data_IF_870457998278
#
_entry.id   IF_870457998278
#
_cell.length_a   1.000
_cell.length_b   1.000
_cell.length_c   1.000
_cell.angle_alpha   90.00
_cell.angle_beta   90.00
_cell.angle_gamma   90.00
#
_symmetry.space_group_name_H-M   'P 1'
#
loop_
_entity.id
_entity.type
_entity.pdbx_description
1 polymer ?
#
# COMPACT_ATOMS: atom_id res chain seq x y z
N UNK A 1 -11.86 -23.21 9.17
CA UNK A 1 -10.89 -22.44 10.32
C UNK A 1 -11.24 -21.30 9.79
N UNK A 2 -11.57 -20.64 10.99
CA UNK A 2 -11.67 -18.94 11.30
C UNK A 2 -10.67 -17.78 11.25
N UNK A 3 -10.48 -16.64 10.76
CA UNK A 3 -9.43 -15.83 10.55
C UNK A 3 -10.05 -14.88 11.23
N UNK A 4 -9.42 -14.44 12.28
CA UNK A 4 -9.92 -13.19 13.30
C UNK A 4 -9.04 -11.84 13.29
N UNK A 5 -9.86 -10.41 13.41
CA UNK A 5 -9.33 -9.61 13.72
C UNK A 5 -9.50 -9.29 14.76
N UNK A 6 -8.26 -8.74 15.48
CA UNK A 6 -8.43 -8.43 16.99
C UNK A 6 -7.97 -6.63 16.53
N UNK A 7 -8.21 -5.96 18.25
CA UNK A 7 -8.31 -4.45 17.97
C UNK A 7 -6.76 -4.09 17.58
N UNK A 8 -5.64 -4.99 17.33
CA UNK A 8 -4.49 -4.36 16.71
C UNK A 8 -4.39 -4.13 15.58
N UNK A 9 -6.04 -3.87 14.79
CA UNK A 9 -6.30 -2.98 13.28
C UNK A 9 -5.52 -2.40 13.31
N UNK A 10 -5.66 -1.11 14.60
CA UNK A 10 -5.93 0.47 14.75
C UNK A 10 -3.54 0.63 14.64
N UNK A 11 -3.41 -0.14 14.92
CA UNK A 11 -1.80 0.24 14.97
C UNK A 11 -1.63 -0.05 13.56
N UNK A 12 -2.11 -0.52 12.70
CA UNK A 12 -1.63 -0.63 11.22
C UNK A 12 -2.42 0.54 10.25
N UNK A 13 -3.38 1.71 10.81
CA UNK A 13 -3.68 2.70 10.31
C UNK A 13 -2.48 3.01 9.38
N UNK A 14 -2.52 3.53 8.26
CA UNK A 14 -3.78 4.01 7.63
C UNK A 14 -4.32 2.72 6.38
N UNK A 15 -3.45 1.69 6.31
CA UNK A 15 -3.19 0.63 5.82
C UNK A 15 -4.87 -0.39 5.80
N UNK A 16 -5.70 -0.18 7.45
CA UNK A 16 -6.71 -1.07 7.45
C UNK A 16 -7.83 -0.29 7.64
N UNK A 17 -8.18 0.94 7.57
CA UNK A 17 -9.21 1.88 7.21
C UNK A 17 -10.14 0.56 6.28
N UNK A 18 -9.85 0.34 5.53
CA UNK A 18 -10.67 -0.07 3.85
C UNK A 18 -10.31 -1.09 3.86
N UNK A 19 -9.96 -1.92 4.85
CA UNK A 19 -9.74 -3.32 4.37
C UNK A 19 -9.18 -4.17 6.11
N UNK A 20 -9.74 -5.49 5.89
CA UNK A 20 -9.25 -6.19 7.10
C UNK A 20 -7.86 -6.79 7.59
N UNK A 21 -7.04 -6.97 8.48
CA UNK A 21 -5.76 -7.10 8.47
C UNK A 21 -5.16 -8.05 7.80
N UNK A 22 -6.09 -9.24 7.70
CA UNK A 22 -6.05 -10.43 6.48
C UNK A 22 -5.55 -9.69 4.92
N UNK A 23 -5.86 -9.38 4.67
CA UNK A 23 -6.02 -8.00 3.41
C UNK A 23 -4.74 -7.11 3.19
N UNK A 24 -3.72 -7.27 4.15
CA UNK A 24 -2.48 -6.44 4.44
C UNK A 24 -1.97 -7.26 3.31
N UNK A 25 -1.10 -6.64 2.43
CA UNK A 25 0.29 -6.93 1.96
C UNK A 25 1.54 -6.80 2.47
N UNK A 26 1.78 -8.32 2.34
CA UNK A 26 3.19 -8.56 2.54
C UNK A 26 4.10 -8.94 1.39
N UNK A 27 5.00 -8.52 1.22
CA UNK A 27 5.33 -9.04 -0.17
C UNK A 27 4.61 -9.06 -1.83
N UNK A 28 4.51 -9.64 -2.24
CA UNK A 28 3.39 -9.63 -3.51
C UNK A 28 2.09 -9.87 -3.46
N UNK A 29 1.71 -10.57 -1.48
CA UNK A 29 0.19 -11.13 -1.34
C UNK A 29 0.16 -10.96 -0.43
N UNK A 30 -1.55 -10.70 -0.26
CA UNK A 30 -2.21 -10.63 1.28
C UNK A 30 -1.83 -11.61 2.16
N UNK A 31 -1.76 -11.17 3.48
CA UNK A 31 -1.81 -12.78 4.60
C UNK A 31 -2.93 -13.51 4.26
N UNK A 32 -3.79 -13.75 3.52
CA UNK A 32 -5.09 -14.36 3.05
C UNK A 32 -4.73 -15.11 2.34
N UNK A 33 -3.93 -14.70 0.89
CA UNK A 33 -3.68 -15.27 -0.09
C UNK A 33 -2.51 -16.67 0.38
N UNK A 34 -0.95 -15.94 1.30
CA UNK A 34 -0.40 -16.78 1.75
C UNK A 34 -0.96 -17.77 2.66
N UNK A 35 -2.48 -17.84 3.99
CA UNK A 35 -3.00 -18.88 4.04
C UNK A 35 -3.64 -19.58 3.17
N UNK A 36 -4.44 -19.14 2.09
CA UNK A 36 -4.54 -20.24 1.75
C UNK A 36 -4.02 -21.18 0.65
N UNK A 37 -2.81 -20.62 -0.14
CA UNK A 37 -1.47 -21.26 -0.25
C UNK A 37 -1.02 -22.40 1.52
N UNK A 38 -1.33 -22.15 2.30
CA UNK A 38 -0.26 -22.81 3.35
C UNK A 38 -1.66 -24.16 3.84
N UNK A 39 -2.88 -23.44 3.77
CA UNK A 39 -3.72 -24.67 3.78
C UNK A 39 -4.79 -24.66 3.03
N UNK A 40 -4.55 -25.30 1.72
CA UNK A 40 -5.10 -25.30 0.42
C UNK A 40 -6.14 -25.97 0.29
N UNK A 41 -7.03 -27.24 1.40
CA UNK A 41 -7.77 -27.53 1.77
C UNK A 41 -9.02 -27.29 2.34
N UNK A 42 -8.77 -25.99 3.38
CA UNK A 42 -9.65 -25.40 4.45
C UNK A 42 -10.18 -24.46 3.92
N UNK A 43 -11.53 -24.76 4.36
CA UNK A 43 -12.60 -23.42 4.26
C UNK A 43 -12.38 -21.92 5.59
N UNK A 44 -12.43 -21.12 4.94
CA UNK A 44 -12.44 -19.95 5.97
C UNK A 44 -13.01 -19.31 6.78
N UNK A 45 -13.78 -18.64 7.13
CA UNK A 45 -14.92 -17.65 8.02
C UNK A 45 -14.18 -16.59 8.53
N UNK A 46 -14.54 -15.59 8.41
CA UNK A 46 -14.13 -14.48 8.96
C UNK A 46 -14.63 -13.78 10.33
N UNK A 47 -13.96 -13.64 11.02
CA UNK A 47 -14.88 -12.25 12.12
C UNK A 47 -13.47 -11.15 12.13
N UNK A 48 -14.72 -10.04 12.64
CA UNK A 48 -13.77 -8.67 12.44
C UNK A 48 -14.67 -7.61 12.65
N UNK A 49 -14.24 -6.33 11.82
CA UNK A 49 -14.97 -5.17 11.78
C UNK A 49 -16.01 -5.36 10.78
N UNK A 50 -18.02 -5.20 11.44
CA UNK A 50 -18.80 -5.57 10.41
C UNK A 50 -18.90 -4.50 9.56
N UNK A 51 -18.38 -4.03 9.18
CA UNK A 51 -18.47 -2.94 7.88
C UNK A 51 -17.32 -3.62 6.60
N UNK A 52 -16.32 -4.07 7.17
CA UNK A 52 -15.77 -4.79 6.24
C UNK A 52 -15.80 -6.06 5.59
N UNK A 53 -16.99 -6.94 6.35
CA UNK A 53 -17.05 -8.20 6.37
C UNK A 53 -18.52 -8.58 5.75
N UNK A 54 -18.69 -9.06 4.99
CA UNK A 54 -20.06 -9.18 4.98
C UNK A 54 -20.71 -10.06 5.44
N UNK A 55 -22.14 -9.85 6.43
CA UNK A 55 -22.81 -10.53 7.19
C UNK A 55 -22.45 -12.34 6.84
N UNK A 56 -21.51 -12.67 6.59
CA UNK A 56 -21.38 -14.77 6.26
C UNK A 56 -21.32 -15.37 7.48
N UNK A 57 -22.16 -16.56 7.19
CA UNK A 57 -22.83 -17.80 8.22
C UNK A 57 -21.55 -17.81 9.20
N UNK A 58 -21.90 -17.92 10.54
CA UNK A 58 -20.75 -18.40 11.58
C UNK A 58 -20.82 -19.97 11.90
N UNK A 59 -20.04 -20.43 10.89
CA UNK A 59 -19.79 -21.39 11.28
C UNK A 59 -19.09 -21.80 12.19
N UNK A 60 -19.45 -22.96 12.93
CA UNK A 60 -18.36 -23.01 14.73
C UNK A 60 -16.87 -23.12 14.24
N UNK A 61 -16.04 -22.98 13.92
CA UNK A 61 -14.71 -23.90 13.65
C UNK A 61 -14.25 -24.33 14.59
N UNK A 62 -13.44 -25.39 14.24
CA UNK A 62 -12.20 -25.79 15.02
C UNK A 62 -11.19 -24.87 15.67
N UNK A 63 -10.81 -24.47 14.98
CA UNK A 63 -9.45 -23.66 14.73
C UNK A 63 -9.77 -22.16 14.51
N UNK A 64 -8.82 -21.42 15.16
CA UNK A 64 -8.85 -20.12 15.31
C UNK A 64 -7.84 -19.72 15.06
N UNK A 65 -7.36 -18.47 13.85
CA UNK A 65 -5.98 -17.99 13.81
C UNK A 65 -6.06 -16.22 13.73
N UNK A 66 -5.32 -15.54 14.34
CA UNK A 66 -5.01 -14.02 14.18
C UNK A 66 -5.04 -13.88 12.63
N UNK A 67 -5.68 -12.90 12.07
CA UNK A 67 -5.24 -12.71 10.41
C UNK A 67 -4.29 -12.23 10.65
N UNK A 68 -3.40 -11.02 11.76
CA UNK A 68 -2.50 -10.96 11.56
C UNK A 68 -1.32 -11.62 11.16
N UNK A 69 -1.05 -12.98 11.62
CA UNK A 69 0.13 -13.76 11.49
C UNK A 69 0.41 -14.31 10.36
N UNK A 70 1.49 -14.15 9.96
CA UNK A 70 1.99 -14.36 8.69
C UNK A 70 2.45 -16.11 8.95
N UNK A 71 1.71 -16.90 7.57
CA UNK A 71 1.73 -18.09 8.11
C UNK A 71 3.10 -19.17 7.44
N UNK A 72 3.76 -19.00 6.68
CA UNK A 72 4.79 -19.21 7.01
C UNK A 72 5.89 -19.34 7.84
N UNK A 73 6.16 -18.33 8.92
CA UNK A 73 7.37 -17.29 9.93
C UNK A 73 6.51 -17.15 11.16
N UNK A 74 5.21 -17.32 11.39
CA UNK A 74 4.98 -17.21 12.27
C UNK A 74 4.60 -15.71 12.94
N UNK A 75 5.53 -15.15 12.27
CA UNK A 75 5.77 -13.57 12.28
C UNK A 75 4.44 -12.61 12.65
N UNK A 76 4.15 -11.95 13.45
CA UNK A 76 2.76 -10.85 13.75
C UNK A 76 3.51 -9.94 13.11
N UNK A 77 2.04 -9.10 12.20
CA UNK A 77 2.02 -8.01 11.34
C UNK A 77 1.48 -6.88 12.80
N UNK A 78 2.52 -6.03 13.71
CA UNK A 78 1.97 -4.93 14.51
C UNK A 78 1.71 -3.79 13.93
N UNK A 79 2.71 -3.70 13.27
CA UNK A 79 2.88 -1.82 12.73
C UNK A 79 3.00 -1.93 10.64
N UNK A 80 2.31 -0.52 10.45
CA UNK A 80 2.29 -0.63 9.26
C UNK A 80 3.97 -0.31 8.49
N UNK A 81 4.87 -0.10 9.59
CA UNK A 81 6.61 -0.01 8.64
C UNK A 81 6.62 -1.74 9.30
N UNK A 82 5.98 -2.96 9.35
CA UNK A 82 6.42 -4.41 9.52
C UNK A 82 6.16 -5.34 8.28
N UNK A 83 5.51 -4.71 6.98
CA UNK A 83 5.33 -5.14 5.51
C UNK A 83 6.95 -4.54 5.17
N UNK A 84 7.22 -3.24 5.14
CA UNK A 84 8.25 -2.92 4.50
C UNK A 84 9.80 -3.26 5.55
N UNK A 85 9.56 -3.35 6.52
CA UNK A 85 11.05 -3.93 7.13
C UNK A 85 11.25 -5.65 6.42
N UNK A 86 10.56 -5.83 6.61
CA UNK A 86 10.13 -7.19 6.10
C UNK A 86 10.19 -7.95 4.58
N UNK A 87 10.05 -6.62 3.66
CA UNK A 87 10.05 -7.03 2.15
C UNK A 87 10.83 -7.89 1.28
N UNK A 88 12.05 -7.91 1.89
CA UNK A 88 12.75 -8.98 0.98
C UNK A 88 12.51 -9.71 0.92
N UNK A 89 12.30 -10.49 2.68
CA UNK A 89 11.96 -11.91 2.75
C UNK A 89 10.64 -12.65 2.61
N UNK A 90 9.66 -11.18 2.67
CA UNK A 90 8.29 -11.59 2.20
C UNK A 90 7.95 -11.99 0.49
N UNK A 91 8.97 -11.22 -0.43
CA UNK A 91 8.68 -10.82 -1.34
C UNK A 91 9.81 -12.56 -2.30
N UNK A 92 10.89 -12.86 -1.90
CA UNK A 92 12.17 -14.26 -1.35
C UNK A 92 10.56 -15.01 -1.39
N UNK A 93 9.74 -15.75 -0.67
CA UNK A 93 8.96 -15.94 -0.22
C UNK A 93 7.77 -16.61 -1.15
N UNK A 94 7.45 -15.21 -1.59
CA UNK A 94 6.29 -15.50 -2.53
C UNK A 94 6.35 -15.62 -4.04
N UNK A 95 8.22 -15.23 -4.53
CA UNK A 95 8.82 -15.14 -5.84
C UNK A 95 9.22 -17.03 -5.78
N UNK A 96 9.64 -18.03 -4.79
CA UNK A 96 9.46 -19.24 -4.43
C UNK A 96 8.03 -19.96 -5.28
N UNK A 97 7.17 -19.44 -4.78
CA UNK A 97 5.84 -20.28 -5.29
C UNK A 97 5.39 -18.89 -6.52
N UNK A 98 5.53 -17.91 -6.77
CA UNK A 98 4.90 -17.34 -7.96
C UNK A 98 5.22 -17.56 -9.43
N UNK A 99 6.81 -18.00 -9.00
CA UNK A 99 7.81 -18.13 -10.05
C UNK A 99 8.72 -16.86 -10.40
N UNK A 100 9.67 -16.59 -10.48
CA UNK A 100 10.25 -15.26 -10.87
C UNK A 100 10.46 -15.62 -12.58
N UNK A 101 10.59 -14.28 -13.45
CA UNK A 101 10.52 -14.30 -14.85
C UNK A 101 9.69 -13.15 -15.48
N UNK A 102 10.11 -13.04 -16.99
CA UNK A 102 9.15 -11.96 -17.34
C UNK A 102 7.74 -12.52 -18.00
N UNK A 103 6.66 -12.52 -18.04
CA UNK A 103 5.62 -13.18 -18.25
C UNK A 103 4.56 -11.89 -19.19
N UNK A 104 4.81 -10.72 -18.76
CA UNK A 104 4.34 -9.31 -19.36
C UNK A 104 5.71 -8.91 -20.72
N UNK A 105 5.32 -7.89 -21.38
CA UNK A 105 6.43 -7.24 -22.26
C UNK A 105 7.09 -6.04 -21.60
N UNK A 106 8.17 -6.56 -22.10
CA UNK A 106 9.55 -5.79 -21.76
C UNK A 106 10.25 -5.33 -22.98
N UNK A 107 10.72 -4.11 -23.19
CA UNK A 107 10.88 -3.31 -24.38
C UNK A 107 12.73 -4.38 -24.49
N UNK A 108 13.15 -4.07 -25.40
CA UNK A 108 14.51 -4.50 -25.92
C UNK A 108 15.57 -3.73 -24.90
N UNK A 109 15.51 -2.26 -24.72
CA UNK A 109 16.82 -1.12 -23.97
C UNK A 109 16.45 -1.03 -22.55
N UNK A 110 15.14 -2.55 -22.05
CA UNK A 110 15.23 -2.10 -20.41
C UNK A 110 16.48 -2.80 -19.92
N UNK A 111 16.86 -2.64 -19.02
CA UNK A 111 18.00 -3.28 -17.90
C UNK A 111 17.78 -3.96 -16.97
N UNK A 112 18.33 -5.08 -16.68
CA UNK A 112 17.86 -5.74 -15.49
C UNK A 112 18.99 -6.63 -15.06
N UNK A 113 19.20 -6.29 -13.60
CA UNK A 113 20.27 -6.63 -12.89
C UNK A 113 19.35 -7.57 -12.06
N UNK A 114 20.27 -9.05 -11.73
CA UNK A 114 19.42 -9.99 -11.19
C UNK A 114 18.11 -10.64 -11.26
N UNK A 115 18.15 -11.03 -13.03
CA UNK A 115 16.50 -11.33 -13.39
C UNK A 115 15.86 -12.04 -12.59
N UNK A 116 16.50 -13.41 -11.83
CA UNK A 116 16.40 -14.32 -11.16
C UNK A 116 15.00 -13.74 -9.80
N UNK A 117 15.71 -12.65 -9.36
CA UNK A 117 14.73 -12.29 -8.48
C UNK A 117 13.90 -10.75 -9.10
N UNK A 118 13.23 -11.14 -10.66
CA UNK A 118 12.11 -10.02 -10.83
C UNK A 118 11.79 -11.23 -11.82
N UNK A 119 9.78 -10.97 -11.05
CA UNK A 119 8.70 -11.13 -11.85
C UNK A 119 8.40 -10.32 -12.03
N UNK A 120 7.85 -10.43 -13.71
CA UNK A 120 6.58 -9.38 -14.13
C UNK A 120 5.88 -10.14 -14.55
N UNK A 121 4.28 -10.01 -13.91
CA UNK A 121 3.22 -10.45 -14.33
C UNK A 121 3.19 -10.39 -15.84
N UNK A 122 1.96 -11.46 -16.83
CA UNK A 122 0.86 -10.91 -17.61
C UNK A 122 0.21 -10.21 -18.03
N UNK A 123 0.28 -9.15 -18.79
CA UNK A 123 -0.45 -8.04 -19.00
C UNK A 123 0.29 -7.16 -18.88
N UNK A 124 1.58 -7.04 -17.93
CA UNK A 124 1.77 -5.80 -17.45
C UNK A 124 3.13 -5.47 -18.71
N UNK A 125 3.24 -3.73 -18.63
CA UNK A 125 4.18 -3.33 -19.87
C UNK A 125 5.26 -2.61 -18.56
N UNK A 126 6.72 -2.77 -19.39
CA UNK A 126 8.06 -2.16 -18.97
C UNK A 126 8.46 -1.56 -20.28
N UNK A 127 7.98 -0.27 -20.39
CA UNK A 127 8.67 0.62 -21.48
C UNK A 127 9.94 1.14 -21.82
N UNK A 128 10.52 1.21 -22.80
CA UNK A 128 12.27 1.78 -23.22
C UNK A 128 12.91 2.19 -22.31
N UNK A 129 13.90 1.88 -22.16
CA UNK A 129 15.02 2.66 -20.91
C UNK A 129 14.87 2.44 -19.52
N UNK A 130 13.27 1.83 -19.09
CA UNK A 130 13.66 1.65 -17.78
C UNK A 130 14.88 0.85 -17.29
N UNK A 131 15.71 0.70 -15.89
CA UNK A 131 15.56 -0.15 -14.99
C UNK A 131 15.15 -0.72 -13.83
N UNK A 132 15.65 -2.40 -13.84
CA UNK A 132 15.09 -3.20 -12.85
C UNK A 132 16.47 -3.68 -11.99
N UNK A 133 16.44 -3.28 -11.04
CA UNK A 133 17.60 -3.28 -9.97
C UNK A 133 17.68 -3.78 -9.13
N UNK A 134 17.47 -5.47 -8.58
CA UNK A 134 17.09 -6.55 -8.48
C UNK A 134 18.15 -6.95 -7.25
N UNK A 135 19.27 -6.44 -7.47
CA UNK A 135 20.57 -6.78 -6.78
C UNK A 135 20.52 -7.03 -4.96
N UNK A 136 19.50 -5.78 -4.72
CA UNK A 136 19.46 -5.76 -2.96
C UNK A 136 18.22 -6.91 -3.17
N UNK A 137 17.54 -6.86 -3.49
CA UNK A 137 16.18 -8.03 -3.12
C UNK A 137 14.98 -8.17 -4.47
N UNK A 138 14.40 -8.78 -4.62
CA UNK A 138 13.03 -9.15 -5.74
C UNK A 138 12.39 -8.40 -5.96
N UNK A 139 11.85 -8.08 -7.03
CA UNK A 139 10.87 -7.22 -8.10
C UNK A 139 10.05 -7.75 -8.11
N UNK A 140 8.91 -7.20 -7.49
CA UNK A 140 7.58 -7.41 -7.82
C UNK A 140 6.99 -6.80 -9.28
N UNK A 141 5.87 -6.91 -10.25
CA UNK A 141 5.20 -6.35 -11.08
C UNK A 141 4.18 -6.94 -11.83
N UNK A 142 2.95 -6.25 -10.49
CA UNK A 142 1.69 -7.35 -11.03
C UNK A 142 0.76 -6.88 -12.10
N UNK A 143 0.07 -7.74 -12.28
CA UNK A 143 -0.52 -7.83 -13.73
C UNK A 143 -1.01 -6.51 -14.23
N UNK A 144 -0.99 -6.32 -15.60
CA UNK A 144 -1.34 -5.20 -16.27
C UNK A 144 -0.78 -3.49 -15.76
N UNK A 145 0.02 -3.59 -14.73
CA UNK A 145 0.88 -2.52 -14.89
C UNK A 145 2.01 -1.99 -15.37
N UNK A 146 2.00 -0.61 -15.67
CA UNK A 146 2.47 -0.12 -16.89
C UNK A 146 4.25 0.42 -15.94
N UNK A 147 4.88 0.03 -16.47
CA UNK A 147 6.22 0.82 -16.27
C UNK A 147 6.61 1.97 -17.04
N UNK A 148 6.34 3.27 -16.89
CA UNK A 148 6.87 4.34 -17.78
C UNK A 148 8.34 4.22 -18.55
N UNK A 149 8.73 4.79 -19.48
CA UNK A 149 9.86 4.80 -20.13
C UNK A 149 10.95 5.68 -18.72
N UNK A 150 11.86 5.48 -19.20
CA UNK A 150 13.02 6.01 -17.69
C UNK A 150 12.97 6.00 -17.06
N UNK A 151 12.08 4.85 -16.01
CA UNK A 151 11.89 4.40 -14.86
C UNK A 151 13.21 3.47 -14.10
N UNK A 152 13.11 3.74 -12.78
CA UNK A 152 14.34 3.33 -12.66
C UNK A 152 13.26 2.58 -10.95
N UNK A 153 13.97 1.19 -11.00
CA UNK A 153 12.80 0.64 -10.05
C UNK A 153 14.07 -0.30 -9.01
N UNK A 154 14.11 -0.47 -7.87
CA UNK A 154 14.96 -0.96 -7.38
C UNK A 154 14.56 -2.06 -5.76
N UNK A 155 14.99 -2.94 -6.04
CA UNK A 155 14.31 -3.83 -5.25
C UNK A 155 14.74 -4.25 -3.48
N UNK A 156 14.43 -4.37 -2.72
CA UNK A 156 13.01 -5.31 -2.81
C UNK A 156 12.27 -4.32 -3.16
N UNK A 157 10.86 -4.45 -3.91
CA UNK A 157 10.15 -3.69 -4.47
C UNK A 157 8.71 -4.76 -5.26
N UNK A 158 7.69 -4.13 -4.37
CA UNK A 158 6.30 -4.23 -4.71
C UNK A 158 5.52 -3.71 -5.00
N UNK A 159 5.10 -4.00 -6.43
CA UNK A 159 3.78 -3.18 -7.28
C UNK A 159 2.52 -4.15 -8.16
N UNK A 160 1.53 -3.63 -7.33
CA UNK A 160 0.50 -4.67 -7.46
C UNK A 160 -0.15 -4.35 -8.54
N UNK A 161 -1.14 -4.67 -8.97
CA UNK A 161 -1.68 -4.94 -10.58
C UNK A 161 -2.38 -3.42 -11.03
N UNK A 162 -2.33 -3.59 -12.42
CA UNK A 162 -3.08 -2.09 -12.72
C UNK A 162 -2.12 -0.76 -12.47
N UNK A 163 -1.21 -0.83 -11.82
CA UNK A 163 -0.34 0.70 -11.20
C UNK A 163 0.11 1.33 -12.54
N UNK A 164 -0.10 2.25 -12.58
CA UNK A 164 1.20 3.37 -13.62
C UNK A 164 2.28 3.97 -12.78
N UNK A 165 3.63 3.33 -13.29
CA UNK A 165 4.74 4.11 -12.70
C UNK A 165 5.50 4.57 -12.95
N UNK A 166 6.45 5.72 -12.79
CA UNK A 166 7.52 5.91 -12.92
C UNK A 166 8.28 7.45 -12.14
N UNK A 167 9.69 7.39 -12.56
CA UNK A 167 10.56 8.12 -11.81
C UNK A 167 11.50 7.13 -10.71
N UNK A 168 11.66 7.25 -9.55
CA UNK A 168 12.23 6.12 -8.81
C UNK A 168 11.85 5.41 -7.88
N UNK A 169 11.68 4.45 -7.87
CA UNK A 169 10.54 3.57 -6.64
C UNK A 169 12.25 3.08 -6.19
N UNK A 170 12.11 2.61 -4.76
CA UNK A 170 12.78 1.50 -4.23
C UNK A 170 12.31 1.45 -3.11
N UNK A 171 12.66 -0.13 -2.32
CA UNK A 171 12.12 -0.46 -1.22
C UNK A 171 10.47 -0.11 -0.66
N UNK A 172 9.62 -0.79 -1.38
CA UNK A 172 8.18 -0.13 -1.81
C UNK A 172 7.51 -1.05 -1.63
N UNK A 173 5.69 -1.13 -1.11
CA UNK A 173 4.51 -1.59 -1.78
C UNK A 173 3.52 -0.47 -1.92
N UNK A 174 3.60 -0.74 -3.31
CA UNK A 174 2.61 -0.13 -4.10
C UNK A 174 0.89 -0.88 -4.37
N UNK A 175 0.12 -0.74 -4.00
CA UNK A 175 -1.27 -1.76 -4.17
C UNK A 175 -2.16 -1.51 -5.10
N UNK A 176 -2.63 -2.70 -5.48
CA UNK A 176 -3.51 -1.88 -7.07
C UNK A 176 -4.00 -0.38 -7.41
N UNK A 177 -4.14 -0.23 -8.71
CA UNK A 177 -4.62 0.58 -9.33
C UNK A 177 -3.90 2.04 -8.79
N UNK A 178 -3.23 2.29 -8.01
CA UNK A 178 -1.67 3.31 -7.81
C UNK A 178 -1.06 3.45 -9.17
N UNK A 179 -1.45 5.12 -9.15
CA UNK A 179 -0.59 5.71 -9.80
C UNK A 179 0.40 6.40 -9.91
N UNK A 180 1.58 6.44 -10.23
CA UNK A 180 2.74 7.21 -9.80
C UNK A 180 3.79 7.44 -11.03
N UNK A 181 2.38 7.84 -12.26
CA UNK A 181 2.92 7.78 -13.87
C UNK A 181 3.92 9.15 -14.21
N UNK A 182 4.21 9.94 -13.29
CA UNK A 182 5.64 10.87 -13.26
C UNK A 182 6.91 10.87 -12.59
N UNK A 183 7.90 11.70 -12.46
CA UNK A 183 8.87 11.57 -12.15
C UNK A 183 8.77 11.82 -10.43
N UNK A 184 9.67 11.73 -9.48
CA UNK A 184 9.79 11.89 -8.24
C UNK A 184 10.89 10.76 -7.56
N UNK A 185 10.55 10.62 -6.30
CA UNK A 185 11.37 9.63 -5.90
C UNK A 185 10.15 9.03 -4.66
N UNK A 186 10.09 8.10 -4.19
CA UNK A 186 9.35 7.22 -3.87
C UNK A 186 10.31 5.87 -2.91
N UNK A 187 10.87 5.79 -1.39
CA UNK A 187 11.52 4.95 -1.04
C UNK A 187 10.80 4.61 0.05
N UNK A 188 11.07 3.16 0.47
CA UNK A 188 10.63 2.42 2.11
C UNK A 188 9.08 3.16 2.28
N UNK A 189 7.98 2.97 1.35
CA UNK A 189 6.61 3.05 1.53
C UNK A 189 5.77 2.14 1.09
N UNK A 190 4.48 2.41 1.98
CA UNK A 190 3.55 1.40 1.74
C UNK A 190 2.13 2.34 1.19
N UNK A 191 1.80 2.29 -0.04
CA UNK A 191 1.32 3.18 -0.79
C UNK A 191 -0.09 2.17 -1.35
N UNK A 192 -1.47 2.82 -0.72
CA UNK A 192 -2.37 1.94 -0.45
C UNK A 192 -2.99 2.26 -2.07
N UNK A 193 -4.22 1.86 -2.25
CA UNK A 193 -4.51 1.31 -3.91
C UNK A 193 -5.45 2.80 -4.26
N UNK A 194 -5.50 2.76 -5.22
CA UNK A 194 -6.54 4.20 -6.03
C UNK A 194 -5.90 6.00 -5.81
N UNK A 195 -3.98 5.50 -4.51
CA UNK A 195 -3.18 6.81 -4.54
C UNK A 195 -3.20 7.46 -5.81
N UNK A 196 -3.41 8.27 -5.98
CA UNK A 196 -2.63 9.40 -7.24
C UNK A 196 -1.45 10.19 -6.50
N UNK A 197 -0.37 10.05 -7.02
CA UNK A 197 0.61 10.90 -6.89
C UNK A 197 1.34 11.56 -8.20
N UNK A 198 0.59 13.01 -7.68
CA UNK A 198 1.37 14.26 -9.12
C UNK A 198 2.57 13.95 -9.23
N UNK A 199 2.98 14.82 -10.25
CA UNK A 199 4.26 14.85 -10.81
C UNK A 199 5.30 15.66 -10.21
N UNK A 200 6.61 14.80 -9.51
CA UNK A 200 7.21 15.44 -8.57
C UNK A 200 7.09 15.13 -7.14
N UNK A 201 5.88 14.53 -6.95
CA UNK A 201 6.06 13.81 -6.04
C UNK A 201 6.98 12.99 -5.57
N UNK A 202 7.48 13.70 -4.18
CA UNK A 202 8.61 12.67 -3.10
C UNK A 202 8.65 12.51 -2.28
N UNK A 203 8.84 11.42 -1.84
CA UNK A 203 9.01 11.32 0.08
C UNK A 203 11.04 11.21 0.37
N UNK A 204 10.86 11.99 1.85
CA UNK A 204 12.21 11.73 2.33
C UNK A 204 11.59 10.15 3.17
N UNK A 205 13.00 9.60 2.89
CA UNK A 205 13.42 7.90 3.60
C UNK A 205 14.07 8.02 5.22
N UNK A 206 15.09 8.58 5.19
CA UNK A 206 16.00 8.93 5.92
C UNK A 206 16.42 10.27 6.59
N UNK A 207 16.04 10.68 7.88
CA UNK A 207 16.82 12.32 8.35
C UNK A 207 17.73 12.27 8.50
N UNK A 208 18.19 13.77 8.33
CA UNK A 208 19.07 14.00 8.27
C UNK A 208 20.50 14.21 8.96
N UNK A 209 19.80 13.95 10.38
CA UNK A 209 20.51 13.57 11.97
C UNK A 209 20.63 11.69 12.15
N UNK A 210 20.41 11.05 10.92
CA UNK A 210 20.36 9.91 10.56
C UNK A 210 20.16 8.74 12.30
N UNK A 211 19.07 9.60 12.63
CA UNK A 211 18.18 9.04 13.95
C UNK A 211 17.11 8.13 12.98
N UNK A 212 16.48 7.34 14.00
CA UNK A 212 15.49 6.11 13.73
C UNK A 212 14.09 7.29 13.44
N UNK A 213 13.51 6.79 12.49
CA UNK A 213 11.96 7.04 11.92
C UNK A 213 11.07 6.66 12.81
N UNK A 214 10.23 8.11 13.39
CA UNK A 214 8.91 7.97 14.45
C UNK A 214 8.30 7.88 13.48
N UNK A 215 7.06 6.94 13.63
CA UNK A 215 5.73 6.98 12.85
C UNK A 215 4.09 7.25 13.99
N UNK A 216 3.42 7.66 13.09
CA UNK A 216 2.06 7.81 14.55
C UNK A 216 1.22 6.86 14.35
N UNK A 217 1.38 6.12 15.40
CA UNK A 217 0.35 4.87 15.68
C UNK A 217 -0.76 5.01 16.46
N UNK A 218 -1.74 4.73 16.13
CA UNK A 218 -2.70 4.89 17.46
C UNK A 218 -2.85 5.74 18.17
N UNK A 219 -2.35 7.19 17.49
CA UNK A 219 -2.54 8.65 18.43
C UNK A 219 -0.73 8.91 19.14
N UNK A 220 0.09 7.84 19.03
CA UNK A 220 1.34 7.70 19.30
C UNK A 220 1.97 7.74 19.05
N UNK A 221 3.30 8.59 18.86
CA UNK A 221 4.75 8.60 17.89
C UNK A 221 5.71 7.48 18.61
N UNK A 222 5.31 6.26 17.34
CA UNK A 222 6.48 5.07 17.76
C UNK A 222 7.54 5.08 16.96
N UNK A 223 8.84 4.53 17.76
CA UNK A 223 10.06 4.33 17.08
C UNK A 223 9.80 3.46 16.22
N UNK A 224 10.44 3.21 14.88
CA UNK A 224 10.16 1.76 13.83
C UNK A 224 11.49 1.25 14.30
N UNK A 225 12.35 1.74 14.73
CA UNK A 225 13.90 1.17 14.83
C UNK A 225 14.58 1.14 14.48
N UNK A 226 14.11 1.92 13.07
CA UNK A 226 15.20 2.04 11.59
C UNK A 226 15.56 3.37 11.27
N UNK A 227 16.56 3.78 10.63
CA UNK A 227 16.74 4.80 10.26
C UNK A 227 15.74 4.94 8.53
N UNK A 228 15.79 4.10 8.02
CA UNK A 228 15.32 4.23 6.79
C UNK A 228 13.19 3.94 6.91
N UNK A 229 12.42 5.03 6.69
CA UNK A 229 11.20 4.70 6.53
C UNK A 229 10.33 5.58 6.15
N UNK A 230 9.50 5.91 4.59
CA UNK A 230 9.29 6.31 3.97
C UNK A 230 7.65 6.94 4.67
N UNK A 231 6.99 6.79 3.82
CA UNK A 231 5.64 7.28 4.09
C UNK A 231 4.45 6.31 4.09
N UNK A 232 3.20 6.14 4.73
CA UNK A 232 2.10 5.55 4.55
C UNK A 232 1.46 6.01 4.25
N UNK A 233 0.56 5.63 2.78
CA UNK A 233 -0.80 6.68 2.28
C UNK A 233 -1.66 5.46 1.83
N UNK A 234 -3.02 6.10 3.13
CA UNK A 234 -4.11 5.43 2.65
C UNK A 234 -4.83 5.38 1.38
N UNK A 235 -5.79 4.46 1.04
CA UNK A 235 -6.84 4.39 -0.05
C UNK A 235 -7.00 6.00 -0.47
N UNK A 236 -7.17 5.61 -2.13
CA UNK A 236 -7.70 6.99 -2.39
C UNK A 236 -7.05 8.27 -2.25
N UNK A 237 -6.14 8.63 -1.56
CA UNK A 237 -5.15 9.69 -1.48
C UNK A 237 -4.56 10.09 -2.18
N UNK A 238 -4.87 11.53 -2.92
CA UNK A 238 -4.25 12.28 -3.64
C UNK A 238 -3.21 13.26 -3.45
N UNK A 239 -1.88 13.52 -4.26
CA UNK A 239 -1.23 14.29 -4.16
C UNK A 239 -0.72 15.65 -5.51
N UNK A 240 -0.98 16.47 -5.41
CA UNK A 240 -0.70 17.56 -5.94
C UNK A 240 0.84 17.71 -6.96
N UNK A 241 1.44 17.88 -7.88
CA UNK A 241 2.50 18.31 -8.70
C UNK A 241 3.19 18.66 -7.40
N UNK A 242 4.89 18.29 -7.22
CA UNK A 242 5.88 18.99 -6.28
C UNK A 242 5.33 18.66 -5.24
N UNK A 243 4.92 17.60 -4.67
CA UNK A 243 4.40 17.14 -3.24
C UNK A 243 5.92 16.75 -2.58
N UNK A 244 5.90 17.59 -1.17
CA UNK A 244 6.92 16.95 -0.57
C UNK A 244 6.64 16.30 0.78
N UNK A 245 6.74 14.59 0.58
CA UNK A 245 6.35 14.39 1.81
C UNK A 245 7.43 13.57 2.83
N UNK A 246 7.95 13.89 4.16
CA UNK A 246 9.00 13.93 5.20
C UNK A 246 8.70 12.61 5.57
N UNK A 247 9.90 12.03 6.13
CA UNK A 247 9.69 10.64 7.32
C UNK A 247 9.51 10.13 8.08
N UNK A 248 8.44 8.98 7.80
CA UNK A 248 7.30 8.63 8.82
C UNK A 248 5.94 9.16 8.92
N UNK A 249 5.75 9.77 7.72
CA UNK A 249 4.73 10.91 6.99
C UNK A 249 3.39 9.72 7.09
N UNK A 250 2.49 9.81 7.52
CA UNK A 250 0.90 8.92 7.85
C UNK A 250 -0.10 9.78 7.12
N UNK A 251 -0.39 9.46 5.88
CA UNK A 251 -1.34 9.79 5.11
C UNK A 251 -2.67 9.13 5.10
N UNK A 252 -3.90 9.96 5.24
CA UNK A 252 -5.17 8.90 5.62
C UNK A 252 -6.12 8.93 4.37
N UNK A 253 -6.69 8.10 4.46
CA UNK A 253 -8.05 7.66 3.04
C UNK A 253 -8.55 9.03 2.76
N UNK A 254 -8.19 9.19 1.38
CA UNK A 254 -9.22 9.97 0.42
C UNK A 254 -8.53 11.30 0.98
N UNK A 255 -7.43 11.69 1.45
CA UNK A 255 -6.65 12.74 1.98
C UNK A 255 -6.27 13.31 0.32
N UNK A 256 -6.42 14.58 0.50
CA UNK A 256 -6.39 15.69 -1.03
C UNK A 256 -5.25 16.41 -0.48
N UNK A 257 -4.16 16.21 -1.09
CA UNK A 257 -2.83 17.17 -0.59
C UNK A 257 -2.42 18.12 -2.00
N UNK A 258 -2.48 19.04 -1.42
CA UNK A 258 -1.98 20.45 -2.36
C UNK A 258 -1.49 21.55 -1.57
N UNK A 259 -1.03 22.90 -2.02
CA UNK A 259 -0.88 24.05 -1.20
C UNK A 259 -0.18 24.31 -0.19
N UNK A 260 0.90 23.33 0.44
CA UNK A 260 1.61 23.30 1.19
C UNK A 260 3.10 22.96 0.72
N UNK A 261 4.38 23.32 1.74
CA UNK A 261 5.69 23.20 0.81
C UNK A 261 5.61 21.82 1.29
N UNK A 262 5.83 21.27 2.11
CA UNK A 262 5.85 19.97 2.38
C UNK A 262 4.99 19.39 3.85
N UNK A 263 4.41 17.99 3.70
CA UNK A 263 3.49 17.08 4.70
C UNK A 263 4.39 16.04 5.73
N UNK A 264 4.32 16.85 7.00
CA UNK A 264 5.12 15.69 8.27
C UNK A 264 4.22 15.39 9.04
N UNK A 265 4.54 13.89 9.73
CA UNK A 265 3.78 12.94 10.12
C UNK A 265 2.73 12.75 10.24
N UNK A 266 1.82 13.01 9.90
CA UNK A 266 0.20 13.21 9.76
C UNK A 266 -0.55 14.00 8.93
N UNK A 267 -1.27 13.26 8.46
CA UNK A 267 -2.46 13.95 7.43
C UNK A 267 -3.90 13.31 7.63
N UNK A 268 -4.78 14.08 8.35
CA UNK A 268 -5.60 13.19 8.45
C UNK A 268 -6.64 12.65 7.40
N UNK A 269 -7.50 11.73 7.83
CA UNK A 269 -8.27 11.00 6.39
C UNK A 269 -9.52 12.11 6.02
N UNK A 270 -9.67 12.48 4.67
CA UNK A 270 -10.79 13.03 4.02
C UNK A 270 -9.71 14.50 4.11
N UNK A 271 -8.60 15.19 4.49
CA UNK A 271 -7.89 16.69 4.50
C UNK A 271 -8.21 17.07 2.83
N UNK A 272 -8.66 18.23 2.96
CA UNK A 272 -8.38 18.83 1.77
C UNK A 272 -7.12 20.09 1.59
N UNK A 273 -6.26 19.82 1.01
CA UNK A 273 -5.05 21.00 0.64
C UNK A 273 -4.07 20.87 1.78
N UNK A 274 -4.57 20.77 2.84
CA UNK A 274 -4.02 21.12 4.28
C UNK A 274 -4.53 20.27 5.08
N UNK A 275 -3.59 20.59 6.70
CA UNK A 275 -4.51 19.76 7.72
C UNK A 275 -5.61 20.38 8.58
N UNK A 276 -6.27 21.65 7.48
CA UNK A 276 -7.62 22.53 8.72
C UNK A 276 -8.91 22.33 7.87
N UNK A 277 -8.55 21.90 6.37
CA UNK A 277 -10.19 21.76 5.81
C UNK A 277 -10.42 20.18 5.62
N UNK A 278 -11.79 19.78 5.56
CA UNK A 278 -12.07 18.40 5.22
C UNK A 278 -12.68 18.45 4.05
N UNK A 279 -12.45 17.54 3.03
CA UNK A 279 -12.75 17.77 2.06
C UNK A 279 -14.66 17.01 1.89
N UNK A 280 -15.53 17.59 0.86
CA UNK A 280 -17.15 17.29 1.20
C UNK A 280 -16.86 15.57 0.59
N UNK A 281 -17.92 14.75 1.42
CA UNK A 281 -17.63 12.95 1.25
C UNK A 281 -18.28 13.01 -0.20
N UNK A 282 -19.40 13.96 -0.58
CA UNK A 282 -20.04 13.73 -2.18
C UNK A 282 -18.95 13.77 -2.67
N UNK A 283 -18.20 14.87 -2.79
CA UNK A 283 -17.25 15.42 -3.87
C UNK A 283 -15.70 14.12 -3.77
N UNK A 284 -15.60 13.28 -3.07
CA UNK A 284 -15.00 12.51 -2.77
C UNK A 284 -15.33 11.23 -3.22
N UNK A 285 -16.78 10.81 -3.31
CA UNK A 285 -17.78 9.76 -4.24
C UNK A 285 -17.36 9.78 -4.98
N UNK A 286 -17.49 10.83 -5.85
CA UNK A 286 -17.46 11.52 -7.39
C UNK A 286 -15.65 11.59 -7.88
N UNK A 287 -14.82 11.64 -6.97
CA UNK A 287 -13.25 11.47 -7.26
C UNK A 287 -13.15 9.69 -7.31
N UNK A 288 -13.64 9.67 -6.79
CA UNK A 288 -13.46 7.93 -6.92
C UNK A 288 -14.01 7.16 -7.94
N UNK A 289 -15.64 7.74 -8.08
CA UNK A 289 -16.34 7.28 -9.26
C UNK A 289 -15.57 7.23 -10.90
N UNK A 290 -14.71 8.57 -10.72
CA UNK A 290 -14.09 9.36 -12.03
C UNK A 290 -12.96 8.47 -12.00
N UNK A 291 -12.34 8.15 -11.40
CA UNK A 291 -11.31 7.52 -10.93
C UNK A 291 -11.10 6.20 -11.70
N UNK A 292 -12.20 4.98 -11.07
CA UNK A 292 -12.61 3.72 -11.06
C UNK A 292 -13.25 3.55 -12.84
N UNK A 293 -14.03 4.84 -13.27
CA UNK A 293 -14.02 4.86 -14.28
C UNK A 293 -13.06 4.82 -15.57
N UNK A 294 -12.08 5.84 -15.05
CA UNK A 294 -10.99 5.96 -16.16
C UNK A 294 -10.58 4.28 -16.33
N UNK A 295 -10.16 3.54 -15.79
CA UNK A 295 -9.87 2.10 -15.17
C UNK A 295 -10.74 1.18 -15.55
N UNK A 296 -11.89 1.61 -16.39
CA UNK A 296 -13.26 0.42 -16.92
C UNK A 296 -14.02 0.13 -15.74
N UNK A 297 -13.54 0.06 -14.63
CA UNK A 297 -14.55 -0.36 -13.26
C UNK A 297 -15.77 0.70 -13.26
N UNK A 298 -16.63 0.37 -12.23
CA UNK A 298 -17.47 1.20 -11.69
C UNK A 298 -17.33 1.21 -10.20
N UNK A 299 -17.72 2.10 -9.26
CA UNK A 299 -17.29 2.31 -8.18
C UNK A 299 -18.92 1.40 -7.94
N UNK A 300 -18.49 0.20 -6.38
CA UNK A 300 -19.70 -0.42 -6.27
C UNK A 300 -20.70 0.21 -4.77
N UNK A 301 -21.54 -0.07 -4.51
CA UNK A 301 -22.89 0.29 -3.84
C UNK A 301 -21.98 -0.01 -2.31
N UNK A 302 -21.17 -1.09 -2.20
CA UNK A 302 -20.24 -1.25 -1.30
C UNK A 302 -19.05 -0.62 -1.22
N UNK A 303 -18.38 0.32 -2.02
CA UNK A 303 -16.95 0.61 -2.12
C UNK A 303 -17.65 2.13 -1.60
N UNK A 304 -19.18 2.34 -1.72
CA UNK A 304 -19.46 4.28 -1.14
C UNK A 304 -20.11 3.76 -0.29
N UNK A 305 -20.85 2.58 0.50
CA UNK A 305 -20.94 2.77 1.90
C UNK A 305 -19.41 2.63 2.61
N UNK A 306 -18.54 1.82 2.57
CA UNK A 306 -17.46 1.79 2.77
C UNK A 306 -16.58 3.28 2.85
N UNK A 307 -16.67 4.32 1.97
CA UNK A 307 -16.09 5.68 1.96
C UNK A 307 -16.80 6.45 3.38
N UNK A 308 -17.96 6.32 3.16
CA UNK A 308 -18.91 6.73 3.87
C UNK A 308 -18.85 6.39 5.41
N UNK A 309 -18.41 4.63 5.63
CA UNK A 309 -18.20 4.25 6.97
C UNK A 309 -17.07 4.71 7.43
N UNK A 310 -15.58 5.06 6.81
CA UNK A 310 -14.35 5.50 7.01
C UNK A 310 -14.40 7.04 7.39
N UNK A 311 -15.07 7.54 6.90
CA UNK A 311 -15.61 9.44 6.96
C UNK A 311 -16.08 9.54 8.05
N UNK A 312 -17.11 8.43 8.69
CA UNK A 312 -17.86 8.74 10.01
C UNK A 312 -16.47 8.23 11.08
N UNK A 313 -15.97 7.25 11.16
CA UNK A 313 -14.98 6.69 12.28
C UNK A 313 -13.86 7.65 11.88
N UNK A 314 -13.04 8.72 11.02
CA UNK A 314 -12.43 9.26 11.21
C UNK A 314 -12.34 10.62 11.66
N UNK A 315 -13.64 10.97 12.04
CA UNK A 315 -13.96 12.31 12.33
C UNK A 315 -12.91 12.93 13.43
N UNK A 316 -12.86 12.11 14.39
CA UNK A 316 -11.84 12.64 15.47
C UNK A 316 -10.21 13.13 14.88
N UNK A 317 -9.96 12.00 13.69
CA UNK A 317 -8.42 12.63 13.07
C UNK A 317 -8.43 14.28 12.95
N UNK A 318 -9.85 14.75 11.92
CA UNK A 318 -10.10 16.11 11.47
C UNK A 318 -10.27 17.01 12.84
N UNK A 319 -10.97 16.40 14.11
CA UNK A 319 -11.04 17.55 14.80
C UNK A 319 -10.01 18.25 15.67
N UNK A 320 -9.07 17.21 16.23
CA UNK A 320 -7.98 17.57 16.47
C UNK A 320 -6.51 18.39 16.07
N UNK A 321 -6.81 18.71 14.85
CA UNK A 321 -5.77 19.73 13.97
C UNK A 321 -5.57 21.01 14.32
N UNK A 322 -5.54 21.56 15.29
CA UNK A 322 -5.45 22.84 16.24
C UNK A 322 -4.37 23.31 16.15
#
# INVERSE_FOLDING_TARGET
MIIIEDEGWKKLLPLTWTRPVWEVVCGATTILEKLKRKYPDEQFSFKGRDYLIPSSQFLVPDKEINGRILPSSGREIVYPWDPIKNLKEDLEEDLKFLGAGIKGEVHSSVVIHNPKEVLVEEGATVDAHAVLDARQGPIYIGKGTIVHPGTLLRGPLSIGRNCKVAGELLHSIFLDYTNKGHYGFIGHSYICSWVNLGAGTTNSNLKNNYSNVKVLCDGKMEDCGVNFMGCFIGDHAKTAIGTMIYTGCVIGVAANLFGQPYYKKFVPSFSWGGLKETAKLEEVIETARAAMKRRGLEIKETDVKLLKKVFELTKSERCGVG
#
